data_IF_451280332036
#
_entry.id   IF_451280332036
#
_cell.length_a   1.000
_cell.length_b   1.000
_cell.length_c   1.000
_cell.angle_alpha   90.00
_cell.angle_beta   90.00
_cell.angle_gamma   90.00
#
_symmetry.space_group_name_H-M   'P 1'
#
loop_
_entity.id
_entity.type
_entity.pdbx_description
1 polymer ?
#
# COMPACT_ATOMS: atom_id res chain seq x y z
N UNK A 1 14.23 44.39 -29.52
CA UNK A 1 13.19 45.21 -28.87
C UNK A 1 13.23 43.51 -27.36
N UNK A 2 13.55 43.63 -26.05
CA UNK A 2 12.98 42.84 -25.12
C UNK A 2 11.76 42.87 -24.68
N UNK A 3 10.94 41.67 -24.93
CA UNK A 3 9.12 41.96 -24.48
C UNK A 3 9.58 41.79 -22.71
N UNK A 4 9.17 43.09 -21.97
CA UNK A 4 8.86 42.78 -20.87
C UNK A 4 7.65 41.47 -20.93
N UNK A 5 7.86 40.95 -19.80
CA UNK A 5 6.62 39.82 -19.46
C UNK A 5 5.54 40.76 -18.50
N UNK A 6 4.64 40.77 -18.72
CA UNK A 6 3.45 42.10 -17.56
C UNK A 6 3.55 41.15 -16.29
N UNK A 7 4.28 41.37 -15.06
CA UNK A 7 3.77 41.21 -13.77
C UNK A 7 2.71 42.06 -12.66
N UNK A 8 1.65 40.84 -13.30
CA UNK A 8 0.47 41.33 -12.38
C UNK A 8 0.86 40.59 -11.23
N UNK A 9 0.12 41.75 -9.77
CA UNK A 9 0.43 41.00 -8.73
C UNK A 9 -0.55 39.53 -8.67
N UNK A 10 0.31 38.42 -8.42
CA UNK A 10 -0.97 37.30 -8.24
C UNK A 10 -1.56 37.60 -6.96
N UNK A 11 -2.95 37.24 -6.91
CA UNK A 11 -4.00 37.07 -5.98
C UNK A 11 -3.65 36.85 -4.31
N UNK A 12 -3.64 37.21 -3.61
CA UNK A 12 -2.74 36.74 -2.14
C UNK A 12 -4.49 35.63 -2.03
N UNK A 13 -4.11 34.15 -2.10
CA UNK A 13 -4.87 33.19 -2.00
C UNK A 13 -5.28 32.77 -0.44
N UNK A 14 -6.29 32.64 -0.17
CA UNK A 14 -7.03 32.24 1.66
C UNK A 14 -6.73 30.89 1.64
N UNK A 15 -6.41 31.36 3.30
CA UNK A 15 -6.38 29.53 4.05
C UNK A 15 -7.08 28.88 3.72
N UNK A 16 -8.57 29.16 3.30
CA UNK A 16 -9.18 27.83 2.91
C UNK A 16 -8.92 27.34 1.21
N UNK A 17 -8.51 28.07 0.42
CA UNK A 17 -8.45 27.67 -0.74
C UNK A 17 -7.16 27.31 -0.59
N UNK A 18 -5.85 27.20 -0.05
CA UNK A 18 -4.80 26.86 0.35
C UNK A 18 -5.00 25.27 1.05
N UNK A 19 -5.78 25.42 1.97
CA UNK A 19 -6.07 23.81 2.89
C UNK A 19 -7.04 23.27 1.32
N UNK A 20 -7.54 23.28 0.32
CA UNK A 20 -8.15 22.90 -0.36
C UNK A 20 -6.88 21.93 -1.62
N UNK A 21 -6.17 23.20 -1.87
CA UNK A 21 -4.90 22.87 -3.08
C UNK A 21 -4.04 21.65 -2.72
N UNK A 22 -3.87 21.94 -1.32
CA UNK A 22 -2.72 21.05 -0.49
C UNK A 22 -3.25 19.58 -0.43
N UNK A 23 -4.46 19.56 0.17
CA UNK A 23 -5.13 18.62 0.56
C UNK A 23 -5.66 17.54 -1.33
N UNK A 24 -5.51 18.31 -1.67
CA UNK A 24 -5.94 17.52 -3.22
C UNK A 24 -4.38 17.48 -4.15
N UNK A 25 -3.33 17.91 -3.89
CA UNK A 25 -1.78 17.27 -4.30
C UNK A 25 -1.75 16.48 -3.32
N UNK A 26 -1.47 15.95 -2.06
CA UNK A 26 -1.66 15.23 -1.18
C UNK A 26 -2.16 13.76 -1.28
N UNK A 27 -3.81 14.23 -2.12
CA UNK A 27 -4.51 13.13 -2.39
C UNK A 27 -4.17 12.81 -3.81
N UNK A 28 -3.55 13.40 -4.35
CA UNK A 28 -3.07 13.32 -5.61
C UNK A 28 -1.98 12.38 -5.82
N UNK A 29 -0.84 13.02 -5.00
CA UNK A 29 0.45 12.07 -4.60
C UNK A 29 0.58 10.41 -4.50
N UNK A 30 -0.50 10.48 -3.15
CA UNK A 30 -1.19 9.18 -2.30
C UNK A 30 -1.47 8.46 -3.66
N UNK A 31 -2.66 8.77 -4.45
CA UNK A 31 -3.13 8.06 -5.48
C UNK A 31 -2.40 7.31 -6.84
N UNK A 32 -1.38 8.45 -6.84
CA UNK A 32 -0.05 7.69 -7.91
C UNK A 32 0.51 6.92 -7.22
N UNK A 33 1.09 7.33 -6.14
CA UNK A 33 1.97 5.75 -5.57
C UNK A 33 1.19 4.84 -5.56
N UNK A 34 -0.33 4.95 -4.90
CA UNK A 34 -0.84 3.77 -4.69
C UNK A 34 -0.88 3.15 -6.05
N UNK A 35 -1.10 3.58 -7.19
CA UNK A 35 -1.40 2.55 -8.74
C UNK A 35 -0.09 2.61 -8.67
N UNK A 36 1.16 2.95 -8.53
CA UNK A 36 2.52 2.46 -8.87
C UNK A 36 3.25 1.30 -7.91
N UNK A 37 2.76 1.07 -6.66
CA UNK A 37 2.66 0.15 -5.64
C UNK A 37 1.55 -0.96 -5.38
N UNK A 38 0.43 -0.74 -6.69
CA UNK A 38 -0.19 -1.85 -6.47
C UNK A 38 0.32 -3.14 -7.26
N UNK A 39 -0.06 -4.82 -6.43
CA UNK A 39 0.77 -5.62 -6.85
C UNK A 39 -0.80 -6.29 -7.68
N UNK A 40 0.08 -7.12 -8.81
CA UNK A 40 -0.66 -7.83 -9.50
C UNK A 40 -0.71 -9.09 -9.08
N UNK A 41 -2.41 -9.47 -8.83
CA UNK A 41 -2.78 -10.81 -8.38
C UNK A 41 -2.09 -11.78 -8.93
N UNK A 42 -2.05 -11.98 -10.69
CA UNK A 42 -1.41 -13.24 -11.30
C UNK A 42 0.26 -13.10 -10.89
N UNK A 43 1.30 -12.18 -11.59
CA UNK A 43 2.23 -12.19 -11.42
C UNK A 43 2.78 -12.02 -10.01
N UNK A 44 2.13 -11.24 -9.16
CA UNK A 44 2.94 -10.20 -8.28
C UNK A 44 4.26 -9.20 -8.05
N UNK A 45 4.36 -8.78 -10.04
CA UNK A 45 5.24 -7.37 -9.92
C UNK A 45 3.96 -6.09 -9.54
N UNK A 46 5.21 -5.05 -9.28
CA UNK A 46 4.21 -3.66 -9.10
C UNK A 46 3.91 -3.32 -10.27
N UNK A 47 2.89 -2.00 -10.56
CA UNK A 47 2.44 -1.25 -11.48
C UNK A 47 1.48 -1.52 -12.30
N UNK A 48 0.42 -2.73 -11.99
CA UNK A 48 -0.73 -3.34 -12.76
C UNK A 48 -1.22 -3.96 -11.79
N UNK A 49 -3.10 -3.93 -12.22
CA UNK A 49 -3.73 -5.25 -11.81
C UNK A 49 -3.41 -6.12 -12.66
N UNK A 50 -3.93 -7.37 -12.10
CA UNK A 50 -4.46 -9.04 -12.82
C UNK A 50 -5.09 -8.64 -14.42
N UNK A 51 -6.01 -7.90 -14.61
CA UNK A 51 -6.40 -7.46 -15.93
C UNK A 51 -5.73 -6.75 -16.83
N UNK A 52 -4.12 -6.34 -16.66
CA UNK A 52 -3.17 -5.54 -17.09
C UNK A 52 -1.99 -6.03 -16.78
N UNK A 53 -1.58 -7.51 -16.80
CA UNK A 53 -1.10 -8.56 -16.90
C UNK A 53 -0.31 -8.60 -18.17
N UNK A 54 0.87 -8.17 -18.14
CA UNK A 54 1.54 -8.49 -18.87
C UNK A 54 2.09 -10.21 -19.47
N UNK A 55 2.17 -11.07 -18.36
CA UNK A 55 2.29 -12.28 -18.28
C UNK A 55 1.26 -13.42 -18.58
N UNK A 56 -0.04 -12.13 -19.17
CA UNK A 56 -1.24 -13.26 -19.58
C UNK A 56 -1.15 -13.90 -20.99
N UNK A 57 -0.99 -15.18 -20.86
CA UNK A 57 -1.41 -15.95 -22.44
C UNK A 57 -2.21 -15.50 -22.56
N UNK A 58 -2.56 -14.73 -23.95
CA UNK A 58 -4.04 -14.45 -24.66
C UNK A 58 -4.24 -15.06 -25.51
N UNK A 59 -5.39 -15.75 -25.28
CA UNK A 59 -6.37 -16.48 -26.27
C UNK A 59 -5.90 -15.79 -28.05
N UNK A 60 -6.43 -16.52 -29.19
CA UNK A 60 -6.60 -15.61 -30.31
C UNK A 60 -7.09 -14.58 -30.38
N UNK A 61 -8.23 -14.84 -29.58
CA UNK A 61 -9.20 -13.70 -29.51
C UNK A 61 -9.16 -12.66 -28.56
N UNK A 62 -7.99 -12.30 -28.05
CA UNK A 62 -7.53 -11.25 -27.14
C UNK A 62 -7.78 -11.90 -25.63
N UNK A 63 -8.94 -12.80 -25.48
CA UNK A 63 -9.30 -12.87 -24.07
C UNK A 63 -7.90 -13.90 -23.27
N UNK A 64 -8.19 -13.65 -21.82
CA UNK A 64 -7.52 -14.55 -21.21
C UNK A 64 -7.48 -15.83 -21.63
N UNK A 65 -6.85 -16.90 -21.54
CA UNK A 65 -6.40 -17.96 -21.57
C UNK A 65 -7.16 -18.53 -20.37
N UNK A 66 -8.51 -19.67 -20.67
CA UNK A 66 -9.27 -20.42 -19.56
C UNK A 66 -8.04 -20.83 -18.63
N UNK A 67 -6.63 -21.31 -18.68
CA UNK A 67 -6.39 -21.60 -17.74
C UNK A 67 -5.47 -20.02 -16.06
N UNK A 68 -5.58 -19.49 -16.70
CA UNK A 68 -5.18 -17.56 -16.72
C UNK A 68 -6.74 -17.56 -15.79
N UNK A 69 -8.09 -17.42 -16.29
CA UNK A 69 -9.08 -17.49 -15.94
C UNK A 69 -9.85 -18.17 -14.78
N UNK A 70 -9.49 -19.53 -14.83
CA UNK A 70 -9.50 -20.30 -13.85
C UNK A 70 -9.31 -20.20 -13.01
N UNK A 71 -7.60 -19.35 -12.60
CA UNK A 71 -6.96 -19.54 -11.41
C UNK A 71 -7.59 -17.82 -11.05
N UNK A 72 -8.23 -17.38 -11.55
CA UNK A 72 -8.23 -15.80 -10.67
C UNK A 72 -9.66 -15.49 -10.16
N UNK A 73 -10.43 -16.90 -10.55
CA UNK A 73 -11.80 -16.19 -10.30
C UNK A 73 -12.93 -17.66 -9.96
N UNK A 74 -11.71 -19.03 -9.52
CA UNK A 74 -12.68 -20.31 -8.80
C UNK A 74 -12.73 -19.90 -7.30
N UNK A 75 -13.97 -19.80 -7.00
CA UNK A 75 -14.59 -19.56 -5.23
C UNK A 75 -13.67 -20.66 -4.27
N UNK A 76 -12.60 -20.39 -3.51
CA UNK A 76 -11.71 -21.44 -2.47
C UNK A 76 -12.51 -22.30 -2.28
N UNK A 77 -13.44 -21.98 -1.48
CA UNK A 77 -14.20 -22.99 -1.53
C UNK A 77 -14.99 -24.52 -1.69
N UNK A 78 -15.54 -23.95 -2.50
CA UNK A 78 -16.49 -24.61 -3.63
C UNK A 78 -15.80 -25.45 -5.28
N UNK A 79 -14.81 -24.67 -5.82
CA UNK A 79 -14.03 -24.76 -6.76
C UNK A 79 -14.96 -24.27 -8.22
N UNK A 80 -16.09 -23.57 -8.31
CA UNK A 80 -16.93 -23.07 -9.14
C UNK A 80 -16.64 -21.80 -8.99
N UNK A 81 -16.71 -20.85 -10.45
CA UNK A 81 -16.18 -19.51 -11.40
C UNK A 81 -17.36 -18.81 -10.94
N UNK A 82 -18.34 -19.17 -10.29
CA UNK A 82 -19.87 -18.08 -10.42
C UNK A 82 -19.67 -17.09 -9.70
N UNK A 83 -19.06 -17.57 -8.33
CA UNK A 83 -18.95 -16.25 -7.28
C UNK A 83 -17.35 -16.11 -6.66
N UNK A 84 -17.39 -14.70 -5.91
CA UNK A 84 -16.59 -15.13 -4.81
C UNK A 84 -16.52 -15.39 -3.81
N UNK A 85 -15.87 -16.00 -2.94
CA UNK A 85 -16.02 -16.75 -1.34
C UNK A 85 -17.24 -16.06 -0.89
N UNK A 86 -17.07 -14.97 -0.64
CA UNK A 86 -18.28 -14.08 0.09
C UNK A 86 -19.59 -14.62 0.03
N UNK A 87 -19.83 -14.85 -1.07
CA UNK A 87 -21.37 -14.81 -1.78
C UNK A 87 -21.39 -16.61 -1.64
N UNK A 88 -20.42 -17.46 -1.48
CA UNK A 88 -20.49 -18.90 -1.66
C UNK A 88 -21.73 -19.39 -1.28
N UNK A 89 -22.62 -20.27 -1.27
CA UNK A 89 -23.53 -20.72 -0.80
C UNK A 89 -23.50 -21.76 0.31
N UNK A 90 -22.03 -22.24 0.34
CA UNK A 90 -21.78 -23.62 0.82
C UNK A 90 -20.75 -23.11 1.84
N UNK A 91 -20.98 -21.43 2.33
CA UNK A 91 -20.43 -20.93 3.53
C UNK A 91 -21.67 -21.20 4.60
N UNK A 92 -20.77 -21.89 5.75
CA UNK A 92 -21.68 -21.94 6.82
C UNK A 92 -22.16 -20.69 7.41
N UNK A 93 -23.47 -20.46 8.42
CA UNK A 93 -23.30 -19.31 8.90
C UNK A 93 -22.45 -19.03 10.16
N UNK A 94 -21.51 -19.79 10.79
CA UNK A 94 -20.30 -19.28 11.39
C UNK A 94 -19.46 -18.85 10.47
N UNK A 95 -19.09 -19.53 9.60
CA UNK A 95 -18.01 -18.75 8.60
C UNK A 95 -18.45 -17.06 8.19
N UNK A 96 -19.72 -17.24 7.65
CA UNK A 96 -20.10 -15.68 7.17
C UNK A 96 -19.83 -15.02 8.24
N UNK A 97 -19.98 -15.23 9.66
CA UNK A 97 -19.64 -14.63 10.74
C UNK A 97 -18.13 -13.83 10.25
N UNK A 98 -18.33 -12.19 10.49
CA UNK A 98 -17.43 -10.99 10.04
C UNK A 98 -16.85 -11.06 11.70
N UNK A 99 -15.79 -11.25 11.48
CA UNK A 99 -14.97 -11.02 12.74
C UNK A 99 -14.52 -9.67 13.46
N UNK A 100 -13.68 -9.60 14.51
CA UNK A 100 -14.36 -7.55 14.61
C UNK A 100 -13.67 -6.53 13.87
N UNK A 101 -13.32 -6.78 13.10
CA UNK A 101 -12.79 -6.34 11.57
C UNK A 101 -13.18 -6.14 10.63
N UNK A 102 -14.34 -6.76 10.57
CA UNK A 102 -15.34 -6.90 9.06
C UNK A 102 -14.70 -7.52 8.12
N UNK A 103 -14.31 -8.08 8.20
CA UNK A 103 -13.74 -9.66 7.45
C UNK A 103 -14.20 -10.84 7.61
N UNK A 104 -14.16 -11.55 6.05
CA UNK A 104 -13.59 -13.36 6.69
C UNK A 104 -12.91 -13.60 7.70
N UNK A 105 -13.23 -14.22 8.20
CA UNK A 105 -11.96 -15.23 9.32
C UNK A 105 -11.54 -16.10 8.37
N UNK A 106 -10.62 -15.90 7.09
CA UNK A 106 -9.75 -16.94 6.77
C UNK A 106 -9.16 -17.79 6.99
N UNK A 107 -8.46 -17.27 7.89
CA UNK A 107 -7.49 -18.33 8.60
C UNK A 107 -8.19 -19.71 9.38
N UNK A 108 -9.50 -19.43 10.03
CA UNK A 108 -10.01 -20.57 10.15
C UNK A 108 -10.90 -21.49 9.32
N UNK A 109 -10.81 -20.98 8.42
CA UNK A 109 -11.58 -21.66 6.92
C UNK A 109 -10.72 -22.89 6.14
N UNK A 110 -11.01 -24.04 5.88
CA UNK A 110 -10.81 -24.69 5.13
C UNK A 110 -11.18 -24.30 3.27
N UNK A 111 -9.98 -24.21 3.07
CA UNK A 111 -9.96 -23.92 1.07
C UNK A 111 -9.20 -24.92 0.46
N UNK A 112 -10.06 -26.14 -0.12
CA UNK A 112 -9.23 -27.12 -0.54
C UNK A 112 -9.20 -26.53 -1.69
N UNK A 113 -9.72 -25.47 -2.54
CA UNK A 113 -9.17 -25.13 -3.86
C UNK A 113 -8.32 -23.92 -3.73
N UNK A 114 -7.99 -23.43 -2.43
CA UNK A 114 -7.28 -22.11 -2.62
C UNK A 114 -5.99 -22.62 -2.95
N UNK A 115 -5.02 -21.91 -3.91
CA UNK A 115 -3.16 -22.01 -4.00
C UNK A 115 -2.54 -21.15 -3.11
N UNK A 116 -0.92 -21.79 -2.40
CA UNK A 116 -0.77 -21.24 -1.51
C UNK A 116 0.54 -20.92 -2.83
N UNK A 117 0.91 -19.01 -2.89
CA UNK A 117 1.90 -18.53 -2.96
C UNK A 117 3.35 -18.61 -2.82
N UNK A 118 3.08 -19.51 -1.75
CA UNK A 118 4.77 -19.92 -1.39
C UNK A 118 5.16 -21.24 -1.81
N UNK A 119 4.64 -22.49 -1.19
CA UNK A 119 4.87 -23.86 -1.56
C UNK A 119 4.41 -24.18 -3.03
N UNK A 120 3.46 -23.47 -3.86
CA UNK A 120 2.00 -23.79 -5.21
C UNK A 120 1.34 -25.03 -4.95
N UNK A 121 1.54 -25.42 -3.37
CA UNK A 121 0.13 -26.45 -2.96
C UNK A 121 -1.00 -26.43 -2.83
N UNK A 122 -2.02 -26.71 -3.24
CA UNK A 122 -3.69 -26.53 -2.92
C UNK A 122 -4.26 -27.31 -1.65
N UNK A 123 -5.05 -26.12 -1.26
CA UNK A 123 -5.85 -26.88 0.06
C UNK A 123 -5.64 -25.61 1.27
N UNK A 124 -4.88 -24.54 0.97
CA UNK A 124 -4.47 -23.48 2.03
C UNK A 124 -3.90 -22.18 1.74
N UNK A 125 -3.72 -21.12 1.98
CA UNK A 125 -3.79 -19.68 1.96
C UNK A 125 -2.23 -19.86 2.36
N UNK A 126 -1.36 -18.75 1.79
CA UNK A 126 -0.16 -18.50 1.99
C UNK A 126 -0.05 -17.85 3.68
N UNK A 127 -1.10 -17.22 4.70
CA UNK A 127 -0.91 -17.23 5.95
C UNK A 127 -1.02 -18.39 6.48
N UNK A 128 -1.62 -19.69 5.94
CA UNK A 128 -1.39 -20.77 6.65
C UNK A 128 -0.43 -21.99 6.09
N UNK A 129 0.82 -21.65 5.48
CA UNK A 129 1.27 -22.33 5.21
C UNK A 129 2.47 -22.34 6.48
N UNK A 130 3.12 -23.65 6.26
CA UNK A 130 4.25 -24.07 7.21
C UNK A 130 5.39 -23.40 6.48
N UNK A 131 5.57 -23.68 5.58
CA UNK A 131 6.71 -23.25 4.78
C UNK A 131 7.24 -21.60 4.69
N UNK A 132 6.13 -20.52 5.64
CA UNK A 132 6.12 -19.44 5.84
C UNK A 132 6.70 -18.74 7.03
N UNK A 133 7.86 -18.78 6.71
CA UNK A 133 8.72 -17.83 7.95
C UNK A 133 8.33 -16.39 8.47
N UNK A 134 7.41 -16.08 7.62
CA UNK A 134 7.00 -14.74 8.14
C UNK A 134 5.11 -14.90 8.49
N UNK A 135 4.74 -16.32 8.65
CA UNK A 135 3.42 -15.90 9.23
C UNK A 135 2.38 -15.10 8.34
N UNK A 136 1.54 -14.54 9.17
CA UNK A 136 0.15 -13.66 7.77
C UNK A 136 1.17 -12.84 7.28
N UNK A 137 2.41 -12.28 7.24
CA UNK A 137 3.47 -11.41 6.47
C UNK A 137 3.82 -11.97 5.41
N UNK A 138 3.46 -12.15 4.00
CA UNK A 138 3.84 -13.00 3.25
C UNK A 138 5.31 -12.37 2.98
N UNK A 139 5.32 -10.75 2.66
CA UNK A 139 6.34 -10.28 2.40
C UNK A 139 7.53 -9.71 3.38
N UNK A 140 7.36 -10.28 4.64
CA UNK A 140 7.66 -9.38 5.81
C UNK A 140 6.99 -8.47 6.44
N UNK A 141 7.59 -8.21 7.42
CA UNK A 141 6.58 -7.91 8.58
C UNK A 141 6.27 -8.07 9.73
N UNK A 142 5.98 -7.37 10.84
CA UNK A 142 5.15 -7.66 11.74
C UNK A 142 3.45 -6.73 12.56
N UNK A 143 2.74 -7.24 13.09
CA UNK A 143 2.17 -5.86 13.68
C UNK A 143 2.97 -4.47 14.66
N UNK A 144 2.05 -3.64 14.25
CA UNK A 144 3.26 -2.50 14.54
C UNK A 144 3.19 -2.26 16.26
N UNK A 145 2.41 -3.05 16.64
CA UNK A 145 1.82 -2.46 17.96
C UNK A 145 2.89 -3.55 18.77
N UNK A 146 2.99 -4.50 18.55
CA UNK A 146 3.30 -6.10 19.63
C UNK A 146 4.66 -6.54 18.76
N UNK A 147 4.70 -6.35 17.62
CA UNK A 147 5.79 -7.15 17.09
C UNK A 147 5.49 -8.63 16.40
N UNK A 148 4.63 -8.53 16.83
CA UNK A 148 4.36 -10.29 16.44
C UNK A 148 3.90 -10.25 14.61
N UNK A 149 3.78 -11.98 14.04
CA UNK A 149 3.83 -11.57 12.77
C UNK A 149 2.07 -12.73 12.87
N UNK A 150 1.66 -12.90 13.54
CA UNK A 150 0.26 -13.31 13.53
C UNK A 150 -0.92 -13.41 13.35
N UNK A 151 -1.10 -11.78 13.64
CA UNK A 151 -2.38 -11.19 13.70
C UNK A 151 -2.21 -9.87 12.91
N UNK A 152 -2.87 -9.45 12.02
CA UNK A 152 -3.13 -8.01 11.66
C UNK A 152 -3.23 -6.78 12.85
N UNK A 153 -2.98 -6.06 12.83
CA UNK A 153 -2.90 -4.49 13.54
C UNK A 153 -4.44 -4.46 14.43
N UNK A 154 -5.66 -4.68 13.33
CA UNK A 154 -6.95 -4.77 13.83
C UNK A 154 -7.38 -5.71 14.68
N UNK A 155 -6.20 -6.85 14.86
CA UNK A 155 -6.80 -7.89 16.04
C UNK A 155 -6.15 -8.28 16.66
N UNK A 156 -4.97 -7.18 17.22
CA UNK A 156 -3.96 -7.52 18.17
C UNK A 156 -4.63 -7.07 18.91
N UNK A 157 -4.12 -8.20 20.21
CA UNK A 157 -4.34 -8.45 21.86
C UNK A 157 -4.60 -7.35 22.52
N UNK A 158 -3.40 -6.82 22.51
CA UNK A 158 -2.34 -5.85 23.38
C UNK A 158 -3.22 -4.12 22.85
N UNK A 159 -3.48 -4.30 21.56
CA UNK A 159 -4.29 -2.84 21.32
C UNK A 159 -5.74 -2.79 21.85
N UNK A 160 -6.29 -3.94 22.06
CA UNK A 160 -7.46 -4.26 22.92
C UNK A 160 -7.79 -3.87 24.04
N UNK A 161 -6.37 -4.22 24.40
CA UNK A 161 -6.38 -4.09 26.15
C UNK A 161 -6.03 -2.97 26.64
N UNK A 162 -5.56 -1.70 25.83
CA UNK A 162 -4.82 0.02 25.97
C UNK A 162 -6.49 0.46 25.89
N UNK A 163 -7.33 -0.39 25.48
CA UNK A 163 -8.74 0.53 25.10
C UNK A 163 -9.53 0.35 26.51
N UNK A 164 -9.81 -0.83 27.44
CA UNK A 164 -10.23 -0.75 28.38
C UNK A 164 -9.67 0.03 29.52
N UNK A 165 -8.45 0.80 29.57
CA UNK A 165 -7.66 1.61 30.92
C UNK A 165 -7.80 3.04 30.67
N UNK A 166 -8.15 3.02 29.69
CA UNK A 166 -7.96 4.92 28.98
C UNK A 166 -9.26 5.89 29.24
N UNK A 167 -10.21 6.26 29.71
CA UNK A 167 -10.61 7.15 29.92
C UNK A 167 -9.52 8.52 30.11
N UNK A 168 -9.40 8.85 28.39
CA UNK A 168 -8.51 9.78 28.45
C UNK A 168 -8.76 10.73 27.02
N UNK A 169 -9.26 11.80 26.39
CA UNK A 169 -9.38 12.62 25.97
C UNK A 169 -8.17 12.57 25.19
N UNK A 170 -8.12 12.89 23.84
CA UNK A 170 -7.08 12.17 22.20
C UNK A 170 -7.28 12.25 21.22
N UNK A 171 -8.00 13.56 20.52
CA UNK A 171 -7.99 13.36 18.97
C UNK A 171 -6.59 14.20 18.64
N UNK A 172 -5.92 12.94 18.25
CA UNK A 172 -4.84 13.72 16.96
C UNK A 172 -5.14 12.44 15.58
N UNK A 173 -5.56 13.06 14.86
CA UNK A 173 -5.64 12.34 13.57
C UNK A 173 -4.06 12.82 13.12
N UNK A 174 -3.46 11.52 12.85
CA UNK A 174 -2.11 11.35 12.44
C UNK A 174 -1.59 11.70 11.28
N UNK A 175 -0.98 13.00 11.91
CA UNK A 175 -0.35 14.36 10.65
C UNK A 175 0.95 13.47 10.48
N UNK A 176 0.84 12.38 9.32
CA UNK A 176 2.19 12.18 8.44
C UNK A 176 2.93 13.81 8.24
N UNK A 177 4.30 13.82 8.83
CA UNK A 177 5.40 14.63 8.38
C UNK A 177 4.96 15.66 7.74
N UNK A 178 5.06 16.77 8.55
CA UNK A 178 4.60 18.08 7.80
C UNK A 178 5.87 18.93 8.27
N UNK A 179 7.27 18.05 8.84
CA UNK A 179 8.20 18.95 8.90
C UNK A 179 9.46 18.71 7.63
N UNK A 180 9.95 19.81 7.12
CA UNK A 180 10.31 20.17 5.70
C UNK A 180 10.10 20.42 4.76
N UNK A 181 9.28 21.44 4.54
CA UNK A 181 9.51 22.45 3.28
C UNK A 181 9.08 23.61 3.61
N UNK A 182 9.95 24.61 4.21
CA UNK A 182 9.85 25.86 4.08
C UNK A 182 11.04 26.61 3.47
N UNK A 183 11.15 27.50 2.92
CA UNK A 183 11.86 27.93 1.99
C UNK A 183 13.07 26.97 0.90
N UNK A 184 13.08 27.11 -0.29
CA UNK A 184 13.69 28.78 -1.12
C UNK A 184 12.49 28.68 -2.62
N UNK A 185 12.94 30.20 -2.66
CA UNK A 185 11.96 30.65 -4.15
C UNK A 185 13.00 30.77 -5.26
N UNK A 186 12.64 30.58 -6.25
CA UNK A 186 12.72 31.11 -7.52
C UNK A 186 14.54 30.49 -8.25
N UNK A 187 14.22 29.23 -9.66
CA UNK A 187 14.50 29.91 -10.60
C UNK A 187 16.05 29.64 -11.10
N UNK A 188 16.54 28.41 -11.68
CA UNK A 188 17.68 28.51 -12.68
C UNK A 188 17.31 27.60 -13.81
N UNK A 189 16.68 27.22 -14.97
CA UNK A 189 16.93 26.31 -15.78
C UNK A 189 19.03 25.56 -16.28
N UNK A 190 18.71 24.21 -16.33
CA UNK A 190 19.57 23.67 -16.91
C UNK A 190 19.84 22.55 -16.62
N UNK A 191 20.06 21.44 -17.86
CA UNK A 191 20.17 19.91 -17.64
C UNK A 191 21.14 19.69 -16.99
N UNK A 192 21.20 17.95 -16.53
CA UNK A 192 21.10 17.20 -17.60
C UNK A 192 21.56 16.00 -17.06
N UNK A 193 21.29 14.84 -17.79
CA UNK A 193 22.10 13.64 -17.80
C UNK A 193 23.31 13.37 -17.43
N UNK A 194 24.23 13.77 -16.46
CA UNK A 194 25.44 13.56 -15.67
C UNK A 194 25.61 12.41 -14.72
N UNK A 195 26.91 12.15 -14.50
CA UNK A 195 27.26 10.88 -13.59
C UNK A 195 27.59 11.34 -12.30
N UNK A 196 27.63 10.14 -11.52
CA UNK A 196 27.53 10.33 -10.13
C UNK A 196 28.75 10.17 -9.15
N UNK A 197 29.64 11.24 -9.85
CA UNK A 197 31.36 11.53 -9.15
C UNK A 197 31.47 12.93 -8.24
N UNK A 198 30.29 13.55 -8.94
CA UNK A 198 30.63 15.11 -7.67
C UNK A 198 30.26 15.03 -6.16
N UNK A 199 29.48 14.35 -6.37
CA UNK A 199 28.86 14.27 -4.49
C UNK A 199 30.33 14.14 -3.06
N UNK A 200 31.43 13.68 -3.90
CA UNK A 200 32.19 13.48 -2.73
C UNK A 200 33.13 14.15 -2.31
N UNK A 201 33.47 15.58 -3.33
CA UNK A 201 34.17 16.74 -2.69
C UNK A 201 33.42 17.76 -1.60
N UNK A 202 32.17 17.90 -1.85
CA UNK A 202 31.35 19.14 -0.86
C UNK A 202 31.51 18.36 0.59
N UNK A 203 31.65 17.17 0.79
CA UNK A 203 31.35 16.35 2.46
C UNK A 203 32.66 17.14 3.29
N UNK A 204 33.50 17.20 2.59
CA UNK A 204 34.74 17.98 3.24
C UNK A 204 34.96 19.31 4.16
N UNK A 205 34.10 20.27 3.90
CA UNK A 205 34.47 21.90 4.24
C UNK A 205 33.21 21.93 5.05
N UNK A 206 32.74 21.44 6.42
CA UNK A 206 32.30 21.88 7.46
C UNK A 206 32.95 21.85 8.48
N UNK A 207 33.41 23.29 8.43
CA UNK A 207 34.06 23.97 9.68
C UNK A 207 33.40 24.03 10.75
N UNK A 208 33.28 23.00 12.02
CA UNK A 208 32.51 23.45 13.14
C UNK A 208 32.90 24.83 14.03
N UNK A 209 31.44 26.18 13.67
CA UNK A 209 32.13 27.12 14.98
C UNK A 209 31.74 26.88 16.32
N UNK A 210 32.48 26.85 16.85
CA UNK A 210 32.79 27.30 18.69
C UNK A 210 32.22 28.67 19.07
N UNK A 211 31.21 28.62 19.78
CA UNK A 211 30.81 29.71 20.57
C UNK A 211 31.29 29.64 22.21
N UNK A 212 32.02 30.52 22.57
CA UNK A 212 32.46 30.86 23.61
C UNK A 212 31.32 31.40 24.33
N UNK A 213 30.78 31.11 25.81
CA UNK A 213 30.05 32.19 26.97
C UNK A 213 31.02 32.77 27.28
#
# INVERSE_FOLDING_TARGET
MAKKKPQFPKRKITKEERRVKYTAKAKARRTKKNHVDKVCFNCRRKGHTAAECPNINKDADGSMTTATKLRSQICYKCGTFEHTLKQCPKLTSNEKKVGNSGRLDYFSMILPFATCFICKKKGHLSSQCEQNENGLYVKGGSCKVCGSKTHLVADCPVKLKKEEDDDGDGDESSTGDVAEFLEEDEGTSATPYATEMDKIVKKAKRKKKVVNF
#
